data_IF_449945985827
#
_entry.id   IF_449945985827
#
_cell.length_a   1.000
_cell.length_b   1.000
_cell.length_c   1.000
_cell.angle_alpha   90.00
_cell.angle_beta   90.00
_cell.angle_gamma   90.00
#
_symmetry.space_group_name_H-M   'P 1'
#
loop_
_entity.id
_entity.type
_entity.pdbx_description
1 polymer ?
#
# COMPACT_ATOMS: atom_id res chain seq x y z
N UNK A 1 7.62 0.81 11.26
CA UNK A 1 7.53 2.11 10.34
C UNK A 1 6.06 2.83 10.17
N UNK A 2 6.14 3.55 10.29
CA UNK A 2 4.39 3.87 10.09
C UNK A 2 4.55 5.27 9.30
N UNK A 3 4.80 4.98 7.67
CA UNK A 3 4.85 5.87 6.99
C UNK A 3 4.42 4.83 5.57
N UNK A 4 3.26 4.80 4.78
CA UNK A 4 3.52 4.09 3.58
C UNK A 4 3.24 4.92 2.18
N UNK A 5 3.54 4.56 1.47
CA UNK A 5 3.64 5.45 -0.18
C UNK A 5 2.28 4.25 -1.18
N UNK A 6 1.79 5.21 -1.64
CA UNK A 6 0.95 4.69 -2.58
C UNK A 6 1.14 5.64 -3.90
N UNK A 7 0.84 4.64 -5.18
CA UNK A 7 0.82 5.23 -6.28
C UNK A 7 -0.14 5.47 -6.91
N UNK A 8 -0.53 6.36 -7.56
CA UNK A 8 -1.56 6.63 -8.73
C UNK A 8 -1.19 6.75 -10.20
N UNK A 9 -1.00 6.55 -11.23
CA UNK A 9 -1.12 6.95 -12.43
C UNK A 9 -1.65 7.65 -12.85
N UNK A 10 -0.84 9.10 -13.22
CA UNK A 10 -1.40 9.64 -14.19
C UNK A 10 -2.21 9.73 -15.40
N UNK A 11 -3.38 10.23 -15.43
CA UNK A 11 -4.10 10.33 -16.32
C UNK A 11 -3.42 10.68 -18.23
N UNK A 12 -2.98 10.10 -18.96
CA UNK A 12 -2.49 10.32 -19.66
C UNK A 12 -3.10 9.73 -20.94
N UNK A 13 -2.92 10.59 -22.11
CA UNK A 13 -3.74 10.29 -22.85
C UNK A 13 -2.74 10.43 -24.31
N UNK A 14 -1.63 10.26 -24.24
CA UNK A 14 -0.39 10.75 -25.17
C UNK A 14 0.51 9.46 -25.02
N UNK A 15 1.54 9.44 -25.98
CA UNK A 15 2.21 8.44 -26.28
C UNK A 15 3.59 8.71 -24.95
N UNK A 16 3.62 10.30 -24.48
CA UNK A 16 4.59 10.57 -23.54
C UNK A 16 5.05 9.37 -22.02
N UNK A 17 5.83 9.16 -21.61
CA UNK A 17 6.33 8.31 -20.44
C UNK A 17 4.66 8.55 -19.43
N UNK A 18 4.36 7.60 -18.79
CA UNK A 18 3.58 8.18 -17.90
C UNK A 18 4.41 8.31 -16.83
N UNK A 19 3.98 9.74 -16.03
CA UNK A 19 4.30 9.87 -14.68
C UNK A 19 2.91 8.96 -13.92
N UNK A 20 3.71 8.77 -12.64
CA UNK A 20 3.25 8.04 -11.69
C UNK A 20 3.02 9.33 -10.12
N UNK A 21 2.13 9.88 -9.84
CA UNK A 21 1.83 10.33 -8.66
C UNK A 21 2.20 9.67 -7.16
N UNK A 22 1.79 10.08 -6.16
CA UNK A 22 2.52 9.79 -5.18
C UNK A 22 1.60 10.44 -3.81
N UNK A 23 1.17 9.78 -2.76
CA UNK A 23 1.23 9.92 -1.66
C UNK A 23 1.59 9.39 -0.37
N UNK A 24 1.37 10.04 0.79
CA UNK A 24 1.98 9.22 1.64
C UNK A 24 0.63 9.26 3.09
N UNK A 25 0.80 8.44 3.93
CA UNK A 25 -0.44 8.44 4.73
C UNK A 25 0.72 8.31 5.88
N UNK A 26 0.22 9.18 6.92
CA UNK A 26 0.93 9.69 8.10
C UNK A 26 -0.27 9.17 9.11
N UNK A 27 0.46 8.57 10.16
CA UNK A 27 -0.61 8.68 11.76
C UNK A 27 -0.72 10.52 12.06
N UNK A 28 -1.91 10.63 11.79
CA UNK A 28 -2.64 11.85 12.39
C UNK A 28 -1.98 12.54 13.99
N UNK A 29 -1.95 13.45 14.38
CA UNK A 29 -1.54 14.03 15.57
C UNK A 29 -2.77 14.16 16.43
N UNK A 30 -4.16 14.53 15.64
CA UNK A 30 -5.57 14.18 16.43
C UNK A 30 -6.09 13.38 15.04
N UNK A 31 -6.47 11.96 15.93
CA UNK A 31 -7.51 11.37 15.36
C UNK A 31 -9.08 11.55 14.93
N UNK A 32 -9.20 11.70 13.51
CA UNK A 32 -10.60 11.49 13.27
C UNK A 32 -10.18 10.19 12.22
N UNK A 33 -11.42 9.75 11.61
CA UNK A 33 -11.44 8.37 11.03
C UNK A 33 -10.49 7.26 11.53
N UNK A 34 -9.51 6.74 10.80
CA UNK A 34 -8.60 5.87 10.73
C UNK A 34 -7.41 6.41 11.74
N UNK A 35 -7.30 7.56 11.95
CA UNK A 35 -6.18 8.36 12.97
C UNK A 35 -5.08 8.34 11.44
N UNK A 36 -5.18 9.09 10.88
CA UNK A 36 -4.36 8.70 9.55
C UNK A 36 -4.66 10.14 8.24
N UNK A 37 -3.84 10.30 7.72
CA UNK A 37 -3.32 11.36 7.02
C UNK A 37 -2.84 11.48 5.56
N UNK A 38 -3.52 11.77 4.84
CA UNK A 38 -2.95 11.76 3.51
C UNK A 38 -2.20 12.52 3.07
N UNK A 39 -0.65 12.80 2.64
CA UNK A 39 -0.08 13.96 2.33
C UNK A 39 0.41 13.60 0.68
N UNK A 40 0.05 14.48 0.13
CA UNK A 40 0.35 14.58 -1.41
C UNK A 40 -0.82 14.55 -2.76
N UNK A 41 -0.34 13.68 -3.58
CA UNK A 41 -1.70 13.40 -4.14
C UNK A 41 -2.79 12.73 -3.38
N UNK A 42 -3.89 13.36 -4.08
CA UNK A 42 -5.50 13.06 -3.57
C UNK A 42 -6.19 13.54 -4.55
N UNK A 43 -6.84 12.21 -5.19
CA UNK A 43 -7.90 12.61 -5.89
C UNK A 43 -8.94 11.47 -5.92
N UNK A 44 -10.52 11.81 -5.44
CA UNK A 44 -11.89 11.18 -5.04
C UNK A 44 -11.91 10.67 -6.71
N UNK A 45 -12.02 8.99 -6.74
CA UNK A 45 -11.64 8.45 -7.59
C UNK A 45 -10.81 7.59 -8.53
N UNK A 46 -9.32 8.05 -8.15
CA UNK A 46 -8.14 7.10 -8.38
C UNK A 46 -8.17 6.26 -8.12
N UNK A 47 -7.34 5.15 -9.29
CA UNK A 47 -6.84 3.96 -8.94
C UNK A 47 -5.52 4.30 -8.32
N UNK A 48 -5.34 3.45 -7.44
CA UNK A 48 -4.04 3.49 -6.73
C UNK A 48 -3.33 2.19 -5.93
N UNK A 49 -2.05 1.64 -6.25
CA UNK A 49 -1.60 1.06 -5.62
C UNK A 49 -1.35 1.23 -4.04
N UNK A 50 -1.21 0.56 -3.32
CA UNK A 50 -0.28 0.62 -1.51
C UNK A 50 0.88 0.12 -1.63
N UNK A 51 1.69 0.70 -1.51
CA UNK A 51 3.54 0.31 -1.65
C UNK A 51 3.77 0.30 -0.23
N UNK A 52 4.36 -1.09 0.49
CA UNK A 52 4.83 -1.05 1.61
C UNK A 52 6.38 -1.72 1.90
N UNK A 53 7.60 -1.23 2.51
CA UNK A 53 7.99 -1.88 2.63
C UNK A 53 8.44 -3.37 3.07
N UNK A 54 8.21 -3.45 4.66
CA UNK A 54 7.83 -4.75 5.06
C UNK A 54 6.59 -4.36 5.61
N UNK A 55 6.11 -5.90 4.87
CA UNK A 55 4.67 -6.93 5.70
C UNK A 55 4.98 -7.90 6.82
N UNK A 56 4.55 -7.43 7.80
CA UNK A 56 4.49 -8.51 9.18
C UNK A 56 3.04 -8.56 9.10
N UNK A 57 2.79 -8.26 10.23
CA UNK A 57 0.83 -8.64 10.30
C UNK A 57 -0.26 -8.30 9.66
N UNK A 58 0.11 -7.13 8.89
CA UNK A 58 -0.57 -6.65 8.06
C UNK A 58 -1.68 -5.32 8.76
N UNK A 59 -1.64 -5.14 9.52
CA UNK A 59 -2.22 -4.03 10.19
C UNK A 59 -1.85 -2.72 9.85
N UNK A 60 -0.87 -2.28 8.98
CA UNK A 60 -0.38 -0.91 9.01
C UNK A 60 -0.93 -0.50 7.60
N UNK A 61 -0.43 -2.20 6.68
CA UNK A 61 -1.18 -1.66 5.59
C UNK A 61 -2.52 -1.81 4.97
N UNK A 62 -3.56 -2.42 6.02
CA UNK A 62 -4.96 -2.48 6.20
C UNK A 62 -5.50 -0.85 6.60
N UNK A 63 -4.31 -0.29 7.64
CA UNK A 63 -5.25 0.68 7.70
C UNK A 63 -4.75 2.38 6.57
N UNK A 64 -3.52 1.85 5.83
CA UNK A 64 -3.45 2.54 5.15
C UNK A 64 -4.34 2.32 3.43
N UNK A 65 -4.96 1.19 3.48
CA UNK A 65 -5.79 1.18 2.06
C UNK A 65 -7.02 1.45 2.87
N UNK A 66 -7.73 1.38 4.35
CA UNK A 66 -8.49 1.76 5.34
C UNK A 66 -8.91 3.93 4.75
N UNK A 67 -7.47 4.22 5.03
CA UNK A 67 -7.40 5.54 4.78
C UNK A 67 -7.50 6.28 3.68
N UNK A 68 -6.82 5.49 2.25
CA UNK A 68 -7.06 5.66 1.08
C UNK A 68 -8.65 5.63 0.58
N UNK A 69 -9.30 4.58 1.16
CA UNK A 69 -10.96 4.45 1.02
C UNK A 69 -11.92 5.12 1.24
N UNK A 70 -11.31 6.05 2.50
CA UNK A 70 -11.96 6.76 3.12
C UNK A 70 -12.01 8.20 2.35
N UNK A 71 -10.60 8.26 1.83
CA UNK A 71 -10.46 10.13 1.03
C UNK A 71 -11.38 9.15 -0.31
N UNK A 72 -12.00 8.10 -0.70
CA UNK A 72 -12.25 8.02 -1.36
C UNK A 72 -11.63 7.83 -3.30
N UNK A 73 -10.40 7.19 -2.58
CA UNK A 73 -9.99 6.51 -4.01
C UNK A 73 -10.02 4.79 -3.91
N UNK A 74 -9.44 4.41 -5.10
CA UNK A 74 -10.11 2.95 -5.18
C UNK A 74 -8.47 2.25 -5.32
N UNK A 75 -8.40 1.66 -3.99
CA UNK A 75 -7.21 0.60 -4.12
C UNK A 75 -7.31 -0.45 -5.11
N UNK A 76 -6.28 -0.79 -6.01
CA UNK A 76 -6.11 -1.64 -6.89
C UNK A 76 -5.26 -2.65 -6.92
N UNK A 77 -4.39 -2.28 -5.89
CA UNK A 77 -3.54 -3.44 -5.54
C UNK A 77 -2.67 -3.14 -4.22
N UNK A 78 -1.84 -4.05 -3.82
CA UNK A 78 -0.89 -3.63 -3.19
C UNK A 78 0.02 -4.45 -3.09
N UNK A 79 1.36 -3.59 -3.21
CA UNK A 79 2.80 -4.30 -3.30
C UNK A 79 3.48 -3.91 -2.05
N UNK A 80 4.14 -4.88 -1.50
CA UNK A 80 5.29 -5.16 -0.63
C UNK A 80 6.66 -5.35 -1.02
N UNK A 81 7.75 -4.96 -0.76
CA UNK A 81 8.84 -5.49 -0.92
C UNK A 81 9.10 -6.38 -0.08
N UNK A 82 9.09 -6.74 0.95
CA UNK A 82 9.22 -7.63 1.95
C UNK A 82 7.97 -8.54 3.00
N UNK A 83 7.77 -9.41 2.05
CA UNK A 83 6.54 -10.26 3.30
C UNK A 83 7.38 -11.34 4.42
N UNK A 84 7.21 -10.86 5.74
CA UNK A 84 7.79 -11.67 6.48
C UNK A 84 7.43 -12.86 6.68
N UNK A 85 5.98 -13.24 6.13
CA UNK A 85 5.00 -14.38 6.51
C UNK A 85 4.27 -14.50 7.72
N UNK A 86 3.99 -13.44 8.20
CA UNK A 86 3.28 -13.63 9.66
C UNK A 86 1.78 -13.38 10.12
N UNK A 87 1.32 -13.63 8.54
CA UNK A 87 -0.22 -13.72 8.48
C UNK A 87 -0.83 -12.51 7.94
N UNK A 88 0.08 -11.92 7.47
CA UNK A 88 -0.12 -10.05 7.13
C UNK A 88 -0.74 -10.23 5.59
N UNK A 89 -0.72 -11.00 4.10
CA UNK A 89 -1.14 -11.39 3.18
C UNK A 89 -2.42 -12.01 3.48
N UNK A 90 -2.69 -12.87 4.47
CA UNK A 90 -4.57 -13.35 4.58
C UNK A 90 -4.92 -12.48 5.48
N UNK A 91 -4.83 -11.74 6.39
CA UNK A 91 -5.44 -10.70 6.26
C UNK A 91 -5.74 -9.07 5.74
N UNK A 92 -4.98 -9.00 5.00
CA UNK A 92 -4.95 -8.03 4.06
C UNK A 92 -5.94 -9.01 2.78
N UNK A 93 -5.55 -9.98 2.54
CA UNK A 93 -6.98 -10.44 1.59
C UNK A 93 -8.43 -10.75 1.97
N UNK A 94 -8.25 -10.40 3.56
CA UNK A 94 -9.98 -10.50 4.06
C UNK A 94 -10.28 -9.25 3.81
N UNK A 95 -9.74 -8.34 4.13
CA UNK A 95 -10.19 -6.22 3.67
C UNK A 95 -10.22 -6.38 2.48
N UNK A 96 -9.42 -6.99 1.44
CA UNK A 96 -9.57 -6.39 -0.41
C UNK A 96 -9.56 -8.04 -0.76
N UNK A 97 -10.92 -8.51 -0.73
CA UNK A 97 -10.30 -9.79 -0.93
C UNK A 97 -10.49 -10.16 -2.56
N UNK A 98 -10.99 -9.09 -3.42
CA UNK A 98 -10.58 -8.81 -4.91
C UNK A 98 -9.34 -7.94 -5.39
N UNK A 99 -8.14 -7.62 -4.44
CA UNK A 99 -7.13 -7.21 -5.13
C UNK A 99 -5.92 -7.82 -4.50
N UNK A 100 -4.90 -7.77 -5.94
CA UNK A 100 -3.71 -8.61 -6.24
C UNK A 100 -2.83 -7.40 -4.84
N UNK A 101 -2.38 -8.99 -3.97
CA UNK A 101 -1.33 -8.50 -2.95
C UNK A 101 -0.31 -9.78 -3.49
N UNK A 102 1.01 -8.62 -4.18
CA UNK A 102 2.34 -8.95 -4.08
C UNK A 102 3.20 -8.28 -3.47
N UNK A 103 4.05 -9.44 -3.67
CA UNK A 103 5.78 -9.09 -2.44
C UNK A 103 6.75 -10.04 -3.46
N UNK A 104 7.74 -8.80 -3.64
CA UNK A 104 8.92 -9.22 -4.08
C UNK A 104 9.96 -10.78 -3.93
N UNK A 105 10.19 -10.15 -2.35
CA UNK A 105 10.92 -11.11 -1.65
C UNK A 105 9.83 -11.55 -0.51
N UNK A 106 10.35 -12.77 0.10
CA UNK A 106 9.38 -13.34 0.92
C UNK A 106 10.29 -13.40 2.15
N UNK A 107 10.02 -13.93 3.83
CA UNK A 107 10.90 -14.16 4.32
C UNK A 107 11.75 -15.13 3.83
N UNK A 108 10.72 -16.54 3.56
CA UNK A 108 11.71 -18.04 3.18
C UNK A 108 12.98 -17.48 2.17
N UNK A 109 13.11 -16.62 1.10
CA UNK A 109 13.84 -15.98 -0.15
C UNK A 109 14.64 -15.06 0.87
N UNK A 110 14.71 -14.56 2.13
CA UNK A 110 15.74 -14.20 2.34
C UNK A 110 16.70 -15.02 3.56
N UNK A 111 15.68 -15.69 3.69
CA UNK A 111 16.49 -16.88 4.82
C UNK A 111 17.73 -17.60 3.91
N UNK A 112 16.84 -18.28 2.67
CA UNK A 112 17.84 -18.90 1.52
C UNK A 112 18.84 -18.33 1.31
N UNK A 113 18.66 -16.82 0.92
CA UNK A 113 20.29 -16.13 0.53
C UNK A 113 20.86 -16.08 1.75
N UNK A 114 20.37 -15.91 2.49
CA UNK A 114 21.73 -15.65 3.97
C UNK A 114 22.34 -16.71 4.31
N UNK A 115 22.11 -17.93 3.88
CA UNK A 115 22.29 -19.63 4.42
C UNK A 115 23.57 -19.94 3.35
N UNK A 116 23.03 -19.10 2.50
CA UNK A 116 24.67 -20.17 0.95
C UNK A 116 25.96 -20.02 1.71
#
# INVERSE_FOLDING_TARGET
HTEFEALAPEENHGPAPTLIQGFLVRKAEKTHGTGRRIEGFLKPGAQVVIVDDVCTTGGSTITAIESTREAGMNVVGVLCLVDREQGGRAKIESVAPNIPFLSVFTAADIRAAHTR
#
